data_IF_088355363251
#
_entry.id   IF_088355363251
#
_cell.length_a   1.000
_cell.length_b   1.000
_cell.length_c   1.000
_cell.angle_alpha   90.00
_cell.angle_beta   90.00
_cell.angle_gamma   90.00
#
_symmetry.space_group_name_H-M   'P 1'
#
loop_
_entity.id
_entity.type
_entity.pdbx_description
1 polymer ?
#
# COMPACT_ATOMS: atom_id res chain seq x y z
N UNK A 1 30.68 11.85 -9.14
CA UNK A 1 31.67 10.94 -8.20
C UNK A 1 30.52 9.85 -7.33
N UNK A 2 30.18 8.64 -7.34
CA UNK A 2 29.36 7.85 -6.73
C UNK A 2 29.91 7.82 -5.25
N UNK A 3 28.98 8.32 -4.54
CA UNK A 3 29.41 8.52 -3.10
C UNK A 3 29.61 6.75 -2.27
N UNK A 4 29.80 6.65 -1.80
CA UNK A 4 31.32 5.41 -0.91
C UNK A 4 29.75 5.07 -0.13
N UNK A 5 29.56 3.96 0.10
CA UNK A 5 28.62 2.96 1.08
C UNK A 5 29.14 1.87 2.00
N UNK A 6 28.62 1.87 2.65
CA UNK A 6 29.14 0.81 3.48
C UNK A 6 27.98 0.01 4.32
N UNK A 7 28.15 -1.55 4.61
CA UNK A 7 27.19 -2.32 4.67
C UNK A 7 27.09 -2.83 5.90
N UNK A 8 26.31 -3.12 6.77
CA UNK A 8 26.44 -3.67 7.92
C UNK A 8 25.17 -5.08 7.79
N UNK A 9 26.15 -6.20 8.23
CA UNK A 9 25.62 -7.43 8.18
C UNK A 9 25.64 -7.65 9.61
N UNK A 10 24.01 -7.90 10.49
CA UNK A 10 23.92 -8.54 11.89
C UNK A 10 23.72 -9.98 11.84
N UNK A 11 22.67 -10.32 10.68
CA UNK A 11 22.60 -11.55 10.99
C UNK A 11 22.51 -12.15 9.22
N UNK A 12 23.74 -13.12 8.98
CA UNK A 12 23.88 -13.41 7.51
C UNK A 12 25.12 -14.96 7.81
N UNK A 13 25.56 -15.36 6.79
CA UNK A 13 26.98 -15.59 6.76
C UNK A 13 28.27 -15.72 7.89
N UNK A 14 28.56 -13.91 7.90
CA UNK A 14 29.56 -13.69 9.02
C UNK A 14 28.74 -12.43 8.42
N UNK A 15 28.36 -12.13 10.15
CA UNK A 15 27.84 -10.83 10.65
C UNK A 15 29.15 -9.82 10.64
N UNK A 16 29.07 -8.30 9.74
CA UNK A 16 30.30 -7.79 10.47
C UNK A 16 30.01 -5.95 9.25
N UNK A 17 30.69 -5.13 9.02
CA UNK A 17 30.74 -3.98 8.32
C UNK A 17 31.86 -4.36 7.01
N UNK A 18 31.01 -4.20 6.19
CA UNK A 18 31.43 -4.10 4.36
C UNK A 18 31.70 -3.35 3.80
N UNK A 19 32.71 -2.84 2.56
CA UNK A 19 32.77 -1.67 2.35
C UNK A 19 31.95 -2.17 0.86
N UNK A 20 32.17 -2.89 0.24
CA UNK A 20 31.37 -3.32 -0.86
C UNK A 20 29.97 -3.76 -1.02
N UNK A 21 28.68 -3.48 -1.95
CA UNK A 21 27.46 -4.31 -1.62
C UNK A 21 27.94 -6.00 -2.01
N UNK A 22 29.06 -5.77 -3.03
CA UNK A 22 29.45 -7.85 -3.80
C UNK A 22 29.70 -8.28 -1.98
N UNK A 23 30.18 -7.67 -1.32
CA UNK A 23 30.69 -8.68 -0.23
C UNK A 23 29.23 -8.67 0.81
N UNK A 24 29.05 -7.43 1.00
CA UNK A 24 27.85 -7.76 1.72
C UNK A 24 27.07 -8.61 0.99
N UNK A 25 26.67 -8.65 0.00
CA UNK A 25 25.76 -9.94 -0.57
C UNK A 25 25.97 -10.96 -0.43
N UNK A 26 27.30 -11.60 -0.73
CA UNK A 26 27.85 -12.58 -0.28
C UNK A 26 27.09 -13.50 1.35
N UNK A 27 27.58 -12.50 2.08
CA UNK A 27 26.68 -13.14 3.39
C UNK A 27 25.55 -12.58 3.52
N UNK A 28 24.49 -12.51 2.64
CA UNK A 28 23.06 -12.37 2.73
C UNK A 28 22.48 -13.42 2.08
N UNK A 29 22.73 -13.91 0.65
CA UNK A 29 22.22 -13.88 -0.09
C UNK A 29 22.01 -16.04 0.33
N UNK A 30 20.89 -16.05 0.13
CA UNK A 30 20.12 -17.65 0.35
C UNK A 30 20.25 -18.00 2.24
N UNK A 31 20.01 -16.62 2.75
CA UNK A 31 19.91 -16.64 4.38
C UNK A 31 18.57 -16.26 4.73
N UNK A 32 17.66 -17.07 5.52
CA UNK A 32 16.43 -16.76 5.22
C UNK A 32 16.38 -15.85 6.66
N UNK A 33 16.09 -14.80 6.59
CA UNK A 33 16.12 -13.46 7.71
C UNK A 33 17.10 -13.05 7.66
N UNK A 34 18.08 -12.75 7.02
CA UNK A 34 19.19 -12.08 6.83
C UNK A 34 18.60 -10.54 7.19
N UNK A 35 19.85 -9.94 8.45
CA UNK A 35 19.65 -8.36 8.76
C UNK A 35 20.75 -7.65 8.33
N UNK A 36 20.75 -6.94 7.56
CA UNK A 36 21.48 -5.67 6.84
C UNK A 36 20.99 -4.42 6.68
N UNK A 37 21.94 -3.69 6.58
CA UNK A 37 21.95 -2.08 6.19
C UNK A 37 23.20 -1.47 5.67
N UNK A 38 22.60 -0.61 4.60
CA UNK A 38 23.71 0.19 4.23
C UNK A 38 23.81 1.40 4.98
N UNK A 39 24.43 2.29 5.14
CA UNK A 39 25.35 3.59 5.49
C UNK A 39 26.19 4.77 4.55
N UNK A 40 26.14 5.96 4.74
CA UNK A 40 27.08 6.35 3.86
C UNK A 40 28.75 7.26 4.49
N UNK A 41 28.45 6.86 6.06
CA UNK A 41 30.06 6.76 6.44
C UNK A 41 30.35 5.40 7.52
N UNK A 42 31.64 5.31 7.47
CA UNK A 42 32.24 4.37 7.96
C UNK A 42 31.86 4.33 9.28
N UNK A 43 32.12 5.88 10.20
CA UNK A 43 31.74 5.35 11.30
C UNK A 43 30.29 5.13 12.02
N UNK A 44 29.43 5.57 11.13
CA UNK A 44 27.98 5.06 11.48
C UNK A 44 27.93 3.43 11.12
N UNK A 45 28.23 2.82 10.12
CA UNK A 45 28.32 1.79 10.24
C UNK A 45 29.05 0.58 11.54
N UNK A 46 30.03 1.07 11.94
CA UNK A 46 30.87 0.70 13.24
C UNK A 46 29.79 0.62 14.47
N UNK A 47 29.45 1.85 14.83
CA UNK A 47 28.57 2.39 15.68
C UNK A 47 27.27 1.65 15.45
N UNK A 48 26.65 1.33 14.52
CA UNK A 48 25.48 0.64 13.87
C UNK A 48 25.93 -1.16 14.52
N UNK A 49 26.86 -1.70 14.06
CA UNK A 49 26.96 -2.94 14.39
C UNK A 49 27.37 -3.35 15.67
N UNK A 50 27.83 -2.17 16.52
CA UNK A 50 27.94 -2.26 17.55
C UNK A 50 26.72 -2.60 18.59
N UNK A 51 25.91 -2.04 17.59
CA UNK A 51 24.35 -1.72 18.54
C UNK A 51 23.35 -3.08 18.09
N UNK A 52 22.78 -3.65 19.17
CA UNK A 52 21.67 -4.76 18.73
C UNK A 52 20.96 -3.74 17.07
N UNK A 53 20.86 -4.83 15.97
CA UNK A 53 19.79 -4.05 14.78
C UNK A 53 18.01 -3.69 15.18
N UNK A 54 17.23 -4.25 16.15
CA UNK A 54 16.41 -3.52 16.63
C UNK A 54 16.19 -2.42 17.21
N UNK A 55 17.44 -2.06 17.52
CA UNK A 55 16.97 -0.71 18.49
C UNK A 55 17.94 0.64 17.08
N UNK A 56 18.48 -0.18 16.27
CA UNK A 56 18.92 0.94 15.07
C UNK A 56 17.84 0.79 13.92
N UNK A 57 16.76 0.11 14.06
CA UNK A 57 15.83 0.06 12.73
C UNK A 57 14.31 0.78 13.29
N UNK A 58 14.34 0.44 14.99
CA UNK A 58 13.38 1.45 15.64
C UNK A 58 13.57 3.18 15.97
N UNK A 59 15.01 3.05 15.37
CA UNK A 59 15.39 4.82 15.52
C UNK A 59 15.63 5.39 13.84
N UNK A 60 15.66 4.94 12.73
CA UNK A 60 15.12 4.97 11.55
C UNK A 60 14.81 4.71 10.58
N UNK A 61 13.16 4.25 10.82
CA UNK A 61 12.44 3.75 10.09
C UNK A 61 11.37 4.49 10.21
N UNK A 62 11.13 5.05 9.02
CA UNK A 62 9.88 6.08 9.14
C UNK A 62 8.24 5.17 9.80
N UNK A 63 8.48 3.64 9.81
CA UNK A 63 7.65 2.67 9.39
C UNK A 63 7.88 2.76 11.16
N UNK A 64 8.97 2.60 11.99
CA UNK A 64 8.60 2.21 13.35
C UNK A 64 8.09 3.47 13.92
N UNK A 65 8.12 4.74 13.59
CA UNK A 65 7.35 6.01 14.41
C UNK A 65 5.88 5.81 13.66
N UNK A 66 5.31 4.76 13.22
CA UNK A 66 3.97 4.30 12.87
C UNK A 66 3.92 3.06 13.98
N UNK A 67 4.83 2.62 14.51
CA UNK A 67 4.21 1.84 16.00
C UNK A 67 3.82 2.56 17.27
N UNK A 68 3.06 3.56 16.48
CA UNK A 68 1.96 3.51 17.34
C UNK A 68 1.46 2.71 18.17
N UNK A 69 0.56 2.25 19.33
CA UNK A 69 0.12 1.23 20.09
C UNK A 69 -0.55 1.01 18.81
N UNK A 70 -0.96 -0.63 18.87
CA UNK A 70 -1.81 -1.10 18.28
C UNK A 70 -3.19 -0.60 18.48
N UNK A 71 -3.57 -0.18 17.07
CA UNK A 71 -4.76 0.21 16.78
C UNK A 71 -5.62 -0.19 17.28
N UNK A 72 -6.56 -0.05 18.64
CA UNK A 72 -8.16 -0.22 18.91
C UNK A 72 -9.03 -0.23 17.88
N UNK A 73 -10.18 -1.55 17.89
CA UNK A 73 -11.06 -1.59 17.21
C UNK A 73 -12.21 -0.37 17.65
N UNK A 74 -11.87 0.32 18.79
CA UNK A 74 -12.24 1.24 18.81
C UNK A 74 -12.03 3.16 18.40
N UNK A 75 -10.85 2.73 17.62
CA UNK A 75 -10.73 3.87 16.44
C UNK A 75 -11.06 3.55 15.25
N UNK A 76 -12.06 2.62 14.90
CA UNK A 76 -12.79 2.88 13.57
C UNK A 76 -13.67 3.74 13.57
N UNK A 77 -13.55 4.57 12.66
CA UNK A 77 -14.88 5.62 12.38
C UNK A 77 -16.06 4.75 11.37
N UNK A 78 -17.06 4.40 12.62
CA UNK A 78 -18.11 3.25 11.85
C UNK A 78 -19.05 4.10 10.66
N UNK A 79 -19.28 5.53 10.96
CA UNK A 79 -19.59 6.39 9.90
C UNK A 79 -18.60 6.90 9.06
N UNK A 80 -18.35 5.74 8.00
CA UNK A 80 -17.07 6.02 6.84
C UNK A 80 -17.86 4.87 5.48
N UNK A 81 -17.10 4.70 4.40
CA UNK A 81 -16.96 4.30 3.53
C UNK A 81 -15.66 3.07 3.45
N UNK A 82 -16.01 1.96 3.41
CA UNK A 82 -14.60 0.84 3.01
C UNK A 82 -14.75 0.59 2.03
N UNK A 83 -13.73 0.55 1.18
CA UNK A 83 -13.70 -0.28 -0.21
C UNK A 83 -12.14 -1.20 -0.28
N UNK A 84 -12.62 -2.03 -1.49
CA UNK A 84 -11.96 -2.87 -1.75
C UNK A 84 -12.02 -3.55 -3.32
N UNK A 85 -11.03 -4.01 -3.58
CA UNK A 85 -11.00 -4.89 -4.88
C UNK A 85 -10.73 -6.44 -5.03
N UNK A 86 -11.25 -6.84 -5.50
CA UNK A 86 -10.38 -8.59 -5.68
C UNK A 86 -10.05 -8.63 -7.36
N UNK A 87 -9.59 -9.72 -7.38
CA UNK A 87 -8.97 -10.21 -9.13
C UNK A 87 -8.24 -11.68 -8.56
N UNK A 88 -8.93 -12.41 -9.97
CA UNK A 88 -8.86 -13.69 -10.02
C UNK A 88 -7.64 -14.27 -10.39
N UNK A 89 -6.21 -13.01 -10.91
CA UNK A 89 -5.38 -13.79 -11.37
C UNK A 89 -4.50 -12.12 -11.22
N UNK A 90 -3.51 -12.16 -11.81
CA UNK A 90 -2.37 -11.03 -12.51
C UNK A 90 -2.10 -10.99 -13.40
N UNK A 91 -2.88 -10.50 -14.74
CA UNK A 91 -4.26 -9.90 -14.94
C UNK A 91 -4.96 -11.18 -14.88
N UNK A 92 -5.92 -10.63 -13.41
CA UNK A 92 -7.30 -11.50 -14.45
C UNK A 92 -8.82 -10.85 -13.95
N UNK A 93 -10.03 -11.57 -14.00
CA UNK A 93 -11.22 -10.93 -13.46
C UNK A 93 -11.13 -10.12 -12.19
N UNK A 94 -11.25 -8.77 -12.63
CA UNK A 94 -11.40 -7.66 -11.43
C UNK A 94 -12.70 -6.88 -10.96
N UNK A 95 -12.53 -6.86 -10.25
CA UNK A 95 -13.91 -6.49 -9.36
C UNK A 95 -13.62 -5.60 -8.33
N UNK A 96 -14.27 -4.53 -8.36
CA UNK A 96 -14.20 -3.62 -6.18
C UNK A 96 -15.94 -2.84 -6.28
N UNK A 97 -15.52 -3.06 -5.05
CA UNK A 97 -16.92 -2.34 -4.18
C UNK A 97 -16.40 -1.67 -3.24
N UNK A 98 -17.75 -0.72 -3.04
CA UNK A 98 -17.56 0.12 -1.44
C UNK A 98 -18.90 -0.33 -0.73
N UNK A 99 -18.45 -0.12 0.41
CA UNK A 99 -19.89 -0.69 1.52
C UNK A 99 -19.77 0.52 2.87
N UNK A 100 -20.45 0.34 3.49
CA UNK A 100 -21.09 1.15 4.84
C UNK A 100 -20.19 0.67 5.96
N UNK A 101 -19.26 1.24 6.03
CA UNK A 101 -18.14 0.57 7.68
C UNK A 101 -19.04 -0.14 8.56
N UNK A 102 -20.19 0.65 8.88
CA UNK A 102 -20.97 -0.15 10.71
C UNK A 102 -21.69 -1.39 10.31
N UNK A 103 -22.41 -1.43 8.62
CA UNK A 103 -23.24 -2.81 8.72
C UNK A 103 -22.77 -3.47 7.49
N UNK A 104 -21.92 -3.08 6.70
CA UNK A 104 -21.39 -4.01 5.76
C UNK A 104 -22.73 -3.71 4.56
N UNK A 105 -23.90 -2.60 4.87
CA UNK A 105 -24.12 -2.20 3.24
C UNK A 105 -23.88 -2.09 1.90
N UNK A 106 -23.48 -2.61 1.13
CA UNK A 106 -23.03 -2.49 -0.76
C UNK A 106 -23.90 -1.03 -1.13
N UNK A 107 -23.14 -0.17 -1.20
CA UNK A 107 -22.70 1.28 -1.80
C UNK A 107 -22.90 1.02 -3.01
N UNK A 108 -21.71 0.35 -3.53
CA UNK A 108 -21.53 0.28 -5.11
C UNK A 108 -20.91 -1.15 -5.55
N UNK A 109 -20.68 -1.64 -6.27
CA UNK A 109 -20.04 -2.94 -7.05
C UNK A 109 -19.85 -2.50 -8.89
N UNK A 110 -18.96 -2.77 -9.15
CA UNK A 110 -18.58 -2.63 -10.25
C UNK A 110 -17.88 -4.35 -10.91
N UNK A 111 -17.53 -4.86 -12.02
CA UNK A 111 -17.38 -5.77 -12.40
C UNK A 111 -18.33 -7.32 -12.31
N UNK A 112 -17.60 -8.42 -12.77
CA UNK A 112 -16.36 -8.65 -13.12
C UNK A 112 -16.09 -7.98 -14.37
N UNK A 113 -14.52 -7.61 -15.01
CA UNK A 113 -14.25 -7.06 -15.63
C UNK A 113 -12.67 -7.41 -15.93
N UNK A 114 -12.35 -8.21 -17.29
CA UNK A 114 -11.74 -8.97 -17.46
C UNK A 114 -10.19 -8.05 -17.77
N UNK A 115 -9.08 -9.18 -17.52
CA UNK A 115 -7.70 -9.12 -17.47
C UNK A 115 -7.32 -7.39 -16.53
N UNK A 116 -7.40 -7.82 -15.69
CA UNK A 116 -7.21 -6.23 -14.82
C UNK A 116 -6.70 -6.59 -13.57
N UNK A 117 -6.39 -6.16 -12.55
CA UNK A 117 -5.00 -6.25 -11.71
C UNK A 117 -5.91 -5.70 -10.07
N UNK A 118 -5.49 -6.30 -9.26
CA UNK A 118 -6.07 -6.00 -7.79
C UNK A 118 -5.93 -4.28 -7.60
N UNK A 119 -4.86 -3.81 -7.53
CA UNK A 119 -4.05 -2.42 -7.34
C UNK A 119 -5.26 -1.44 -8.11
N UNK A 120 -5.30 -1.87 -9.96
CA UNK A 120 -6.38 -0.88 -10.49
C UNK A 120 -7.76 -1.39 -9.52
N UNK A 121 -8.26 -1.99 -9.46
CA UNK A 121 -9.12 -2.12 -9.15
C UNK A 121 -9.53 -1.24 -7.63
N UNK A 122 -8.77 -1.57 -6.32
CA UNK A 122 -8.30 -1.04 -5.83
C UNK A 122 -8.58 0.69 -5.74
N UNK A 123 -7.53 1.33 -6.61
CA UNK A 123 -7.64 2.68 -7.14
C UNK A 123 -8.81 3.03 -7.79
N UNK A 124 -9.76 2.28 -8.73
CA UNK A 124 -11.03 2.66 -9.11
C UNK A 124 -11.77 2.40 -7.76
N UNK A 125 -11.99 1.93 -6.50
CA UNK A 125 -12.85 2.02 -5.86
C UNK A 125 -12.60 3.34 -4.96
N UNK A 126 -10.90 3.42 -4.55
CA UNK A 126 -11.31 4.70 -4.17
C UNK A 126 -11.92 6.33 -4.42
N UNK A 127 -11.31 6.39 -5.70
CA UNK A 127 -12.36 7.24 -6.91
C UNK A 127 -13.65 7.15 -7.02
N UNK A 128 -14.28 6.14 -7.23
CA UNK A 128 -15.64 6.15 -7.24
C UNK A 128 -15.96 6.53 -5.89
N UNK A 129 -15.76 5.81 -4.53
CA UNK A 129 -15.98 6.57 -3.36
C UNK A 129 -16.18 7.79 -2.77
N UNK A 130 -15.16 8.48 -3.48
CA UNK A 130 -14.86 9.87 -3.51
C UNK A 130 -15.70 10.34 -4.59
N UNK A 131 -16.24 10.27 -5.27
CA UNK A 131 -17.18 10.86 -6.64
C UNK A 131 -18.47 10.57 -6.30
N UNK A 132 -18.68 9.45 -5.52
CA UNK A 132 -20.03 9.17 -4.93
C UNK A 132 -20.29 10.59 -3.55
N UNK A 133 -19.14 10.31 -3.15
CA UNK A 133 -19.41 10.93 -1.48
C UNK A 133 -19.16 12.93 -1.89
N UNK A 134 -19.03 12.79 -2.65
CA UNK A 134 -18.88 14.13 -3.55
C UNK A 134 -19.97 14.32 -3.94
N UNK A 135 -21.09 13.65 -4.85
CA UNK A 135 -22.51 13.83 -5.39
C UNK A 135 -23.42 14.03 -4.05
N UNK A 136 -23.29 13.28 -3.04
CA UNK A 136 -24.24 13.17 -1.90
C UNK A 136 -24.01 14.43 -1.02
N UNK A 137 -23.00 15.35 -1.56
CA UNK A 137 -22.10 16.80 -0.23
C UNK A 137 -21.98 15.78 1.01
N UNK A 138 -20.96 15.34 1.25
CA UNK A 138 -20.31 14.44 2.28
C UNK A 138 -18.95 14.83 2.21
N UNK A 139 -18.40 15.93 1.91
CA UNK A 139 -16.92 16.02 1.96
C UNK A 139 -15.89 15.82 2.80
N UNK A 140 -16.45 15.66 4.25
CA UNK A 140 -15.56 14.91 5.37
C UNK A 140 -16.14 13.48 5.60
N UNK A 141 -16.71 13.10 4.99
CA UNK A 141 -17.43 11.57 5.39
C UNK A 141 -15.51 10.69 5.18
N UNK A 142 -15.04 9.79 5.92
CA UNK A 142 -14.19 9.16 5.89
C UNK A 142 -14.58 7.38 5.03
N UNK A 143 -12.81 7.63 4.31
CA UNK A 143 -12.73 6.59 2.97
C UNK A 143 -12.23 5.71 3.57
N UNK A 144 -11.64 4.05 4.19
CA UNK A 144 -10.97 3.16 4.28
C UNK A 144 -10.88 2.25 3.41
N UNK A 145 -9.34 1.99 3.17
CA UNK A 145 -8.83 1.09 1.92
C UNK A 145 -7.61 0.63 2.58
N UNK A 146 -7.36 -0.82 2.69
CA UNK A 146 -5.76 -1.35 2.92
C UNK A 146 -4.62 -1.31 2.36
N UNK A 147 -5.21 -0.65 1.01
CA UNK A 147 -3.76 -0.42 -0.33
C UNK A 147 -3.16 0.85 -0.13
N UNK A 148 -2.07 0.75 0.41
CA UNK A 148 -1.23 1.93 0.63
C UNK A 148 -1.26 2.54 -1.04
N UNK A 149 -0.86 1.10 -2.22
CA UNK A 149 -0.33 1.38 -3.22
C UNK A 149 -1.65 2.54 -3.69
N UNK A 150 -3.06 1.64 -4.09
CA UNK A 150 -3.67 2.72 -4.78
C UNK A 150 -4.11 4.05 -3.99
N UNK A 151 -3.80 3.71 -2.87
CA UNK A 151 -4.10 5.37 -1.81
C UNK A 151 -2.46 6.42 -2.44
N UNK A 152 -1.67 5.95 -2.82
CA UNK A 152 -0.28 6.50 -3.42
C UNK A 152 -0.75 7.18 -4.87
N UNK A 153 -1.46 6.32 -5.52
CA UNK A 153 -2.17 6.98 -6.71
C UNK A 153 -2.99 7.20 -6.90
N UNK A 154 -3.67 7.77 -5.80
CA UNK A 154 -5.13 8.52 -5.75
C UNK A 154 -4.44 10.09 -5.33
N UNK A 155 -3.48 9.75 -4.62
CA UNK A 155 -3.07 11.36 -4.15
C UNK A 155 -1.87 12.33 -5.75
N UNK A 156 -1.41 10.89 -6.27
CA UNK A 156 -0.78 11.66 -7.56
C UNK A 156 -1.54 11.78 -8.50
N UNK A 157 -2.97 11.39 -8.18
CA UNK A 157 -4.09 11.79 -9.67
C UNK A 157 -3.61 10.90 -10.59
N UNK A 158 -3.07 9.63 -10.68
CA UNK A 158 -2.81 8.83 -11.74
C UNK A 158 -2.52 7.18 -11.07
N UNK A 159 -3.18 6.35 -12.00
CA UNK A 159 -2.83 5.27 -11.95
C UNK A 159 -1.97 4.73 -12.75
N UNK A 160 -0.58 4.23 -11.74
CA UNK A 160 0.95 3.72 -12.48
C UNK A 160 0.85 2.59 -12.07
N UNK A 161 -0.01 2.03 -13.26
CA UNK A 161 -0.10 0.70 -13.47
C UNK A 161 1.34 0.12 -14.81
N UNK A 162 1.34 -0.98 -14.72
CA UNK A 162 2.06 -1.51 -15.59
C UNK A 162 1.40 -2.56 -16.94
N UNK A 163 0.16 -2.74 -16.96
CA UNK A 163 -0.53 -3.50 -17.45
C UNK A 163 -1.27 -2.36 -18.38
N UNK A 164 -0.82 -3.48 -19.87
CA UNK A 164 -1.12 -2.49 -21.44
C UNK A 164 -2.74 -2.46 -21.39
N UNK A 165 -2.86 -2.01 -22.58
CA UNK A 165 -4.60 -1.90 -22.90
C UNK A 165 -4.88 -3.01 -23.72
N UNK A 166 -5.68 -3.80 -24.24
CA UNK A 166 -6.22 -4.61 -24.54
C UNK A 166 -7.56 -4.80 -25.18
N UNK A 167 -8.15 -5.65 -26.60
CA UNK A 167 -9.54 -5.48 -26.51
C UNK A 167 -9.88 -5.76 -25.62
N UNK A 168 -9.85 -6.56 -24.71
CA UNK A 168 -10.29 -7.35 -23.90
C UNK A 168 -10.90 -6.44 -22.53
N UNK A 169 -9.34 -5.81 -22.19
CA UNK A 169 -9.60 -4.84 -20.62
C UNK A 169 -9.45 -3.09 -21.54
N UNK A 170 -10.18 -3.16 -22.06
CA UNK A 170 -10.50 -1.74 -22.74
C UNK A 170 -11.52 -0.81 -21.93
N UNK A 171 -12.16 -1.51 -21.14
CA UNK A 171 -13.51 -0.70 -20.18
C UNK A 171 -12.90 -0.59 -19.04
N UNK A 172 -11.30 -1.27 -18.67
CA UNK A 172 -10.76 -1.05 -17.43
C UNK A 172 -10.00 0.29 -17.71
N UNK A 173 -9.53 0.63 -18.75
CA UNK A 173 -8.63 1.75 -19.32
C UNK A 173 -10.10 2.92 -19.42
N UNK A 174 -10.68 2.35 -20.16
CA UNK A 174 -12.10 4.24 -19.93
C UNK A 174 -12.35 4.28 -18.47
N UNK A 175 -12.21 3.18 -17.29
CA UNK A 175 -12.63 3.58 -16.32
C UNK A 175 -11.60 4.73 -15.52
N UNK A 176 -10.13 3.79 -15.70
CA UNK A 176 -9.02 4.30 -15.49
C UNK A 176 -8.56 5.86 -16.04
N UNK A 177 -9.28 6.45 -17.01
CA UNK A 177 -8.77 7.77 -17.29
C UNK A 177 -9.86 8.15 -16.99
N UNK A 178 -11.46 7.90 -17.14
CA UNK A 178 -12.38 8.84 -16.21
C UNK A 178 -12.44 8.91 -14.91
N UNK A 179 -11.49 8.54 -13.70
CA UNK A 179 -10.83 8.27 -12.70
C UNK A 179 -9.81 9.68 -12.61
N UNK A 180 -8.87 9.28 -13.70
CA UNK A 180 -7.78 10.17 -13.14
C UNK A 180 -7.91 11.57 -14.06
N UNK A 181 -9.47 12.08 -15.06
CA UNK A 181 -10.14 13.47 -15.14
C UNK A 181 -10.58 13.70 -13.90
N UNK A 182 -11.18 12.94 -13.88
CA UNK A 182 -12.13 13.88 -12.06
C UNK A 182 -11.14 13.83 -11.30
N UNK A 183 -10.12 12.94 -10.86
CA UNK A 183 -9.21 13.79 -9.72
C UNK A 183 -8.18 15.08 -10.23
N UNK A 184 -8.59 14.84 -11.38
CA UNK A 184 -7.68 16.74 -12.08
C UNK A 184 -8.16 17.74 -12.01
N UNK A 185 -10.02 17.71 -12.43
CA UNK A 185 -10.57 18.60 -11.89
C UNK A 185 -10.96 18.69 -10.44
N UNK A 186 -10.89 17.62 -9.91
CA UNK A 186 -12.06 17.89 -8.55
C UNK A 186 -11.06 17.67 -7.34
N UNK A 187 -11.08 18.91 -6.36
CA UNK A 187 -10.42 18.77 -4.71
C UNK A 187 -10.68 17.40 -4.02
N UNK A 188 -9.86 16.59 -3.70
CA UNK A 188 -9.91 15.63 -2.57
C UNK A 188 -10.43 16.57 -1.16
N UNK A 189 -11.50 16.53 -0.71
CA UNK A 189 -11.52 16.87 1.09
C UNK A 189 -12.08 15.73 1.65
N UNK A 190 -12.48 14.39 0.76
CA UNK A 190 -12.81 13.42 1.78
C UNK A 190 -11.01 12.24 2.58
N UNK A 191 -11.37 13.05 3.96
CA UNK A 191 -10.28 11.70 4.42
C UNK A 191 -10.12 10.23 3.90
N UNK A 192 -9.13 9.79 3.56
CA UNK A 192 -8.22 8.66 3.34
C UNK A 192 -7.63 8.11 4.38
N UNK A 193 -7.93 6.71 5.44
CA UNK A 193 -7.62 6.08 6.16
C UNK A 193 -6.94 4.75 5.32
N UNK A 194 -5.72 4.27 6.31
CA UNK A 194 -5.35 2.89 6.10
C UNK A 194 -6.14 1.62 7.09
N UNK A 195 -7.10 1.34 6.34
CA UNK A 195 -7.25 0.13 6.94
C UNK A 195 -6.30 -0.69 7.82
N UNK A 196 -6.06 -0.72 8.88
CA UNK A 196 -5.21 -2.19 9.95
C UNK A 196 -5.80 -3.25 9.99
N UNK A 197 -5.36 -3.97 8.91
CA UNK A 197 -5.93 -5.66 8.86
C UNK A 197 -5.18 -6.82 10.19
N UNK A 198 -4.00 -5.93 9.65
CA UNK A 198 -3.51 -6.61 11.21
C UNK A 198 -3.87 -6.43 12.67
N UNK A 199 -4.76 -5.26 12.98
CA UNK A 199 -5.34 -5.38 14.18
C UNK A 199 -6.70 -4.77 14.31
N UNK A 200 -7.12 -5.14 12.73
CA UNK A 200 -8.49 -4.90 13.30
C UNK A 200 -9.01 -6.12 12.04
N UNK A 201 -8.56 -7.11 11.93
CA UNK A 201 -9.40 -7.99 10.32
C UNK A 201 -9.56 -7.28 8.97
N UNK A 202 -10.07 -8.71 8.53
CA UNK A 202 -10.12 -7.98 7.15
C UNK A 202 -11.19 -6.99 7.00
N UNK A 203 -10.80 -5.98 6.00
CA UNK A 203 -11.68 -4.75 5.13
C UNK A 203 -13.48 -4.79 5.07
N UNK A 204 -14.31 -4.07 6.04
CA UNK A 204 -15.83 -4.95 5.63
C UNK A 204 -16.00 -4.97 3.68
N UNK A 205 -15.25 -4.40 3.63
CA UNK A 205 -15.60 -4.39 1.84
C UNK A 205 -14.84 -5.44 0.68
N UNK A 206 -13.93 -6.35 1.85
CA UNK A 206 -13.41 -7.50 1.25
C UNK A 206 -14.05 -8.32 0.61
N UNK A 207 -13.74 -9.14 -0.28
CA UNK A 207 -14.97 -10.19 -1.61
C UNK A 207 -14.71 -11.61 -0.17
N UNK A 208 -13.88 -11.99 0.49
CA UNK A 208 -13.97 -13.16 1.13
C UNK A 208 -12.88 -14.31 0.41
N UNK A 209 -12.76 -13.68 -0.65
CA UNK A 209 -11.80 -14.86 -1.79
C UNK A 209 -10.66 -15.35 -1.42
N UNK A 210 -9.95 -14.93 -0.21
CA UNK A 210 -8.30 -15.52 -0.05
C UNK A 210 -8.79 -16.75 0.27
N UNK A 211 -8.05 -17.56 -0.72
CA UNK A 211 -7.32 -19.05 -0.67
C UNK A 211 -6.15 -19.21 0.06
#
# INVERSE_FOLDING_TARGET
>A
MAKQKFYVVWEGHIPGVYTSWDDCKRQVDGVAGAKYKSFESKAEAEAAFKTNYWKFVQKNDPAAKAAAKPASRSSIIRESVSVDAACSGNPGDMEYRGVWTADQRELFHVGPLPDGTNNIGEFLAIVHALAMLKQQNKPQMPIYSDSKTAQGWVKKGKCNTKLEETSRNKKIFELIQRAENWLAVNKITNPIHKWETEAWGEIPADFGRKQ
#
